data_IF_051138298464
#
_entry.id   IF_051138298464
#
_cell.length_a   1.000
_cell.length_b   1.000
_cell.length_c   1.000
_cell.angle_alpha   90.00
_cell.angle_beta   90.00
_cell.angle_gamma   90.00
#
_symmetry.space_group_name_H-M   'P 1'
#
loop_
_entity.id
_entity.type
_entity.pdbx_description
1 polymer ?
#
# COMPACT_ATOMS: atom_id res chain seq x y z
N UNK A 1 -1.07 -17.61 8.45
CA UNK A 1 -1.28 -18.53 7.17
C UNK A 1 -2.64 -18.20 6.39
N UNK A 2 -2.66 -18.03 5.30
CA UNK A 2 -3.99 -17.75 4.51
C UNK A 2 -4.05 -16.19 4.51
N UNK A 3 -2.93 -15.13 5.06
CA UNK A 3 -3.72 -14.06 5.26
C UNK A 3 -4.07 -13.33 6.47
N UNK A 4 -3.76 -14.10 7.61
CA UNK A 4 -3.89 -14.02 9.05
C UNK A 4 -2.66 -14.55 9.98
N UNK A 5 -2.50 -13.71 11.23
CA UNK A 5 -1.83 -14.13 12.15
C UNK A 5 -2.46 -15.15 12.96
N UNK A 6 -1.82 -15.87 13.59
CA UNK A 6 -1.99 -17.28 14.36
C UNK A 6 -1.42 -16.97 16.16
N UNK A 7 -1.76 -17.18 17.17
CA UNK A 7 -1.02 -17.01 18.28
C UNK A 7 -0.17 -18.05 18.61
N UNK A 8 0.74 -18.25 18.56
CA UNK A 8 1.48 -19.37 19.14
C UNK A 8 2.51 -19.64 20.48
N UNK A 9 2.24 -20.04 21.65
CA UNK A 9 3.75 -19.70 22.25
C UNK A 9 5.09 -20.43 21.91
N UNK A 10 5.69 -19.41 21.89
CA UNK A 10 6.99 -19.53 21.46
C UNK A 10 7.88 -19.55 22.52
N UNK A 11 8.94 -21.26 22.53
CA UNK A 11 9.73 -22.10 23.23
C UNK A 11 10.65 -21.34 23.36
N UNK A 12 11.13 -20.79 25.07
CA UNK A 12 12.53 -20.07 25.47
C UNK A 12 13.48 -21.12 25.53
N UNK A 13 14.55 -20.80 24.54
CA UNK A 13 15.90 -21.61 25.10
C UNK A 13 16.98 -20.64 25.55
N UNK A 14 17.73 -21.29 26.55
CA UNK A 14 18.96 -20.15 26.87
C UNK A 14 20.03 -21.05 26.88
N UNK A 15 20.98 -20.55 26.82
CA UNK A 15 22.80 -20.82 26.52
C UNK A 15 23.22 -20.20 27.08
N UNK A 16 24.17 -20.35 28.39
CA UNK A 16 25.31 -19.50 28.76
C UNK A 16 23.95 -18.34 29.41
N UNK A 17 23.01 -18.40 29.95
CA UNK A 17 22.37 -17.73 31.20
C UNK A 17 21.40 -16.44 30.33
N UNK A 18 21.77 -16.48 29.14
CA UNK A 18 21.45 -15.78 28.45
C UNK A 18 20.23 -16.13 27.10
N UNK A 19 18.89 -15.75 26.63
CA UNK A 19 18.35 -16.16 25.39
C UNK A 19 18.52 -16.43 24.23
N UNK A 20 18.70 -17.40 23.55
CA UNK A 20 19.10 -17.60 22.41
C UNK A 20 17.33 -17.12 21.41
N UNK A 21 18.38 -16.80 20.36
CA UNK A 21 16.96 -16.28 19.28
C UNK A 21 17.16 -17.83 18.22
N UNK A 22 15.78 -18.29 18.04
CA UNK A 22 15.53 -19.64 17.17
C UNK A 22 15.47 -19.35 15.94
N UNK A 23 16.33 -19.35 15.15
CA UNK A 23 16.40 -18.63 13.41
C UNK A 23 15.29 -19.05 12.65
N UNK A 24 14.44 -20.17 13.02
CA UNK A 24 13.71 -21.19 12.67
C UNK A 24 12.66 -20.17 13.23
N UNK A 25 11.83 -19.70 14.49
CA UNK A 25 10.94 -19.07 14.89
C UNK A 25 11.29 -17.01 14.07
N UNK A 26 12.40 -17.01 14.11
CA UNK A 26 12.43 -15.66 12.97
C UNK A 26 12.18 -15.71 12.11
N UNK A 27 12.34 -16.92 11.03
CA UNK A 27 11.40 -16.69 9.68
C UNK A 27 10.01 -16.94 10.14
N UNK A 28 9.30 -17.60 10.73
CA UNK A 28 8.02 -17.67 10.59
C UNK A 28 7.29 -16.44 11.32
N UNK A 29 8.00 -15.95 11.86
CA UNK A 29 7.23 -14.31 12.49
C UNK A 29 7.57 -13.33 11.02
N UNK A 30 8.17 -13.49 10.88
CA UNK A 30 8.33 -12.53 9.13
C UNK A 30 6.61 -12.38 8.90
N UNK A 31 6.28 -11.20 8.64
CA UNK A 31 4.99 -10.46 8.55
C UNK A 31 4.81 -10.70 6.66
N UNK A 32 5.72 -10.30 6.30
CA UNK A 32 6.01 -9.79 4.95
C UNK A 32 4.94 -10.64 4.18
N UNK A 33 4.98 -11.61 3.68
CA UNK A 33 3.55 -12.70 3.06
C UNK A 33 2.17 -12.11 3.62
N UNK A 34 2.23 -11.55 4.70
CA UNK A 34 0.62 -11.97 5.38
C UNK A 34 -0.02 -10.30 4.66
N UNK A 35 1.26 -9.29 4.71
CA UNK A 35 0.45 -7.99 4.37
C UNK A 35 0.37 -8.05 2.80
N UNK A 36 1.52 -8.48 2.34
CA UNK A 36 1.18 -8.90 0.90
C UNK A 36 0.05 -9.42 0.47
N UNK A 37 -0.84 -10.60 0.94
CA UNK A 37 -2.40 -11.04 1.28
C UNK A 37 -3.13 -10.20 1.31
N UNK A 38 -2.67 -9.15 2.02
CA UNK A 38 -3.89 -8.06 2.43
C UNK A 38 -3.64 -6.81 1.24
N UNK A 39 -2.93 -6.72 1.04
CA UNK A 39 -3.14 -5.81 0.03
C UNK A 39 -3.83 -5.97 -1.17
N UNK A 40 -3.31 -7.53 -1.77
CA UNK A 40 -3.88 -8.08 -2.97
C UNK A 40 -5.66 -7.97 -2.84
N UNK A 41 -5.92 -8.88 -1.65
CA UNK A 41 -7.46 -8.71 -1.44
C UNK A 41 -8.21 -7.67 -1.34
N UNK A 42 -7.29 -5.91 -0.71
CA UNK A 42 -7.70 -4.94 -0.73
C UNK A 42 -8.00 -4.37 -2.62
N UNK A 43 -6.88 -4.70 -3.70
CA UNK A 43 -6.80 -4.58 -4.53
C UNK A 43 -8.04 -4.81 -5.63
N UNK A 44 -8.49 -6.16 -5.62
CA UNK A 44 -9.28 -6.88 -5.75
C UNK A 44 -10.83 -6.49 -5.20
N UNK A 45 -10.64 -5.55 -4.38
CA UNK A 45 -12.13 -5.41 -3.93
C UNK A 45 -12.66 -5.78 -2.85
N UNK A 46 -11.71 -6.74 -1.86
CA UNK A 46 -12.73 -6.82 -0.54
C UNK A 46 -12.30 -5.75 0.74
N UNK A 47 -13.56 -5.25 1.16
CA UNK A 47 -13.46 -4.03 1.83
C UNK A 47 -12.85 -5.15 3.46
N UNK A 48 -12.02 -3.77 4.18
CA UNK A 48 -11.46 -4.30 5.08
C UNK A 48 -12.53 -4.99 6.26
N UNK A 49 -13.79 -4.59 6.65
CA UNK A 49 -15.01 -5.63 6.81
C UNK A 49 -15.33 -6.79 6.80
N UNK A 50 -15.07 -7.04 5.15
CA UNK A 50 -15.02 -8.38 4.87
C UNK A 50 -13.77 -9.27 4.95
N UNK A 51 -12.66 -8.93 4.87
CA UNK A 51 -11.88 -9.19 5.21
C UNK A 51 -11.22 -10.47 5.18
N UNK A 52 -12.17 -10.80 7.21
CA UNK A 52 -12.06 -11.71 7.88
C UNK A 52 -12.70 -13.34 6.59
N UNK A 53 -13.75 -12.53 6.32
CA UNK A 53 -14.51 -13.40 5.16
C UNK A 53 -13.44 -14.32 4.31
N UNK A 54 -12.76 -13.22 3.70
CA UNK A 54 -11.98 -13.77 2.62
C UNK A 54 -10.75 -14.36 2.99
N UNK A 55 -10.43 -14.65 4.39
CA UNK A 55 -9.23 -15.29 4.40
C UNK A 55 -9.32 -16.99 4.86
N UNK A 56 -8.10 -17.91 4.63
CA UNK A 56 -8.31 -19.30 4.65
C UNK A 56 -8.72 -19.51 6.25
N UNK A 57 -10.50 -20.26 6.51
CA UNK A 57 -10.09 -20.36 7.71
C UNK A 57 -9.31 -21.56 8.36
N UNK A 58 -9.37 -20.86 9.75
CA UNK A 58 -8.18 -21.46 10.92
C UNK A 58 -9.11 -22.79 11.78
N UNK A 59 -8.75 -23.80 12.15
CA UNK A 59 -8.58 -24.80 13.26
C UNK A 59 -9.18 -24.27 14.30
N UNK A 60 -9.91 -24.70 14.71
CA UNK A 60 -10.98 -23.84 15.93
C UNK A 60 -9.58 -23.20 17.51
N UNK A 61 -8.46 -24.68 17.32
CA UNK A 61 -7.45 -23.93 18.44
C UNK A 61 -6.22 -23.23 18.15
N UNK A 62 -6.13 -22.82 16.60
CA UNK A 62 -5.22 -21.67 16.26
C UNK A 62 -6.49 -20.43 16.08
N UNK A 63 -5.99 -19.43 17.74
CA UNK A 63 -6.85 -18.45 17.82
C UNK A 63 -6.42 -16.77 16.85
N UNK A 64 -7.27 -16.92 15.45
CA UNK A 64 -6.70 -15.87 14.81
C UNK A 64 -6.62 -14.55 15.01
N UNK A 65 -5.64 -13.97 14.53
CA UNK A 65 -4.92 -12.50 15.03
C UNK A 65 -4.78 -11.47 13.88
N UNK A 66 -5.18 -10.30 13.91
CA UNK A 66 -4.53 -9.03 13.23
C UNK A 66 -5.57 -9.21 11.91
N UNK A 67 -7.00 -9.86 12.08
CA UNK A 67 -7.77 -9.89 10.82
C UNK A 67 -8.98 -8.80 11.11
N UNK A 68 -8.51 -8.33 12.03
CA UNK A 68 -9.82 -6.69 12.50
C UNK A 68 -9.98 -5.81 11.17
N UNK A 69 -10.69 -4.74 10.73
CA UNK A 69 -11.21 -3.79 10.05
C UNK A 69 -9.55 -3.34 10.59
N UNK A 70 -9.57 -2.87 11.43
CA UNK A 70 -8.11 -1.71 11.89
C UNK A 70 -6.96 -2.00 11.49
N UNK A 71 -6.42 -3.29 11.78
CA UNK A 71 -5.29 -4.19 11.17
C UNK A 71 -5.08 -3.99 10.01
N UNK A 72 -5.92 -4.89 9.35
CA UNK A 72 -6.24 -4.55 7.83
C UNK A 72 -5.72 -3.34 7.13
N UNK A 73 -6.64 -2.45 7.62
CA UNK A 73 -6.62 -0.98 7.07
C UNK A 73 -4.90 -0.26 7.10
N UNK A 74 -4.63 -0.42 8.42
CA UNK A 74 -3.26 -0.11 8.41
C UNK A 74 -1.99 -0.90 7.88
N UNK A 75 -2.06 -2.24 7.51
CA UNK A 75 -1.43 -2.67 6.60
C UNK A 75 -1.13 -1.95 5.25
N UNK A 76 -2.45 -2.17 4.55
CA UNK A 76 -2.62 -1.85 3.60
C UNK A 76 -2.20 -0.18 3.18
N UNK A 77 -2.67 0.85 4.14
CA UNK A 77 -2.49 2.06 4.19
C UNK A 77 -0.54 2.50 4.44
N UNK A 78 -0.03 1.82 5.25
CA UNK A 78 1.59 1.63 5.30
C UNK A 78 2.16 0.78 4.11
N UNK A 79 1.51 -0.35 3.09
CA UNK A 79 1.79 -0.60 1.60
C UNK A 79 1.87 0.13 1.02
N UNK A 80 0.72 0.88 0.60
CA UNK A 80 0.23 1.61 -0.79
C UNK A 80 1.19 2.75 -0.22
N UNK A 81 1.21 3.26 0.96
CA UNK A 81 1.98 4.78 1.10
C UNK A 81 3.42 4.94 0.50
N UNK A 82 3.86 3.27 1.01
CA UNK A 82 5.21 2.91 0.52
C UNK A 82 5.67 2.66 -0.88
N UNK A 83 4.63 2.22 -1.64
CA UNK A 83 4.44 2.27 -3.24
C UNK A 83 4.07 3.33 -3.68
N UNK A 84 3.18 4.35 -3.55
CA UNK A 84 2.92 5.67 -4.09
C UNK A 84 4.05 6.26 -3.80
N UNK A 85 4.78 6.43 -2.67
CA UNK A 85 5.87 6.99 -2.60
C UNK A 85 7.45 6.81 -3.51
N UNK A 86 7.33 5.91 -3.17
CA UNK A 86 8.37 5.24 -4.50
C UNK A 86 8.47 5.68 -5.76
N UNK A 87 7.01 5.94 -6.28
CA UNK A 87 6.44 5.72 -7.55
C UNK A 87 6.19 7.38 -8.05
N UNK A 88 5.94 8.32 -6.80
CA UNK A 88 5.88 9.43 -7.01
C UNK A 88 7.16 10.50 -7.09
N UNK A 89 8.11 9.93 -6.17
CA UNK A 89 9.20 10.46 -6.48
C UNK A 89 10.63 9.52 -7.53
N UNK A 90 9.63 9.14 -8.81
CA UNK A 90 10.58 8.33 -9.89
C UNK A 90 11.37 9.97 -10.27
N UNK A 91 12.67 9.29 -10.74
CA UNK A 91 13.08 10.19 -12.01
C UNK A 91 12.06 10.26 -13.56
N UNK A 92 11.70 11.46 -13.93
CA UNK A 92 11.01 11.55 -15.05
C UNK A 92 11.51 12.68 -16.13
N UNK A 93 12.33 12.70 -15.94
CA UNK A 93 13.40 13.29 -16.62
C UNK A 93 13.85 12.88 -18.00
N UNK A 94 13.58 11.70 -18.48
CA UNK A 94 14.18 11.26 -20.06
C UNK A 94 13.01 11.20 -20.33
N UNK A 95 11.21 11.66 -19.76
CA UNK A 95 10.20 11.05 -20.58
C UNK A 95 9.85 12.20 -21.31
N UNK A 96 9.70 12.16 -22.46
CA UNK A 96 9.67 13.21 -23.77
C UNK A 96 7.78 13.16 -23.16
N UNK A 97 7.30 13.99 -22.71
CA UNK A 97 5.62 14.70 -22.52
C UNK A 97 5.52 15.10 -23.81
N UNK A 98 4.26 14.72 -24.91
CA UNK A 98 4.47 15.95 -25.68
C UNK A 98 2.65 16.52 -25.36
N UNK A 99 1.96 15.62 -24.23
CA UNK A 99 0.48 16.39 -24.34
C UNK A 99 0.84 16.04 -22.39
N UNK A 100 -0.29 16.61 -21.66
CA UNK A 100 -0.56 16.23 -20.51
C UNK A 100 -2.10 16.29 -20.41
N UNK A 101 -3.04 15.41 -19.60
CA UNK A 101 -3.96 15.43 -19.76
C UNK A 101 -4.27 15.48 -18.07
N UNK A 102 -5.63 15.52 -17.26
CA UNK A 102 -5.93 16.03 -15.72
C UNK A 102 -7.34 14.98 -16.03
N UNK A 103 -6.95 14.01 -14.90
CA UNK A 103 -8.39 12.64 -14.73
C UNK A 103 -9.01 12.80 -13.37
N UNK A 104 -9.81 13.09 -13.03
CA UNK A 104 -10.26 12.96 -11.49
C UNK A 104 -11.78 12.05 -11.17
N UNK A 105 -11.13 11.43 -9.92
CA UNK A 105 -12.49 10.76 -9.67
C UNK A 105 -12.55 11.45 -8.47
N UNK A 106 -14.08 11.66 -8.28
CA UNK A 106 -14.60 12.12 -6.68
C UNK A 106 -15.14 10.59 -6.30
N UNK A 107 -14.89 11.31 -4.66
CA UNK A 107 -16.09 10.08 -3.72
C UNK A 107 -16.04 10.73 -2.59
N UNK A 108 -17.62 10.93 -2.40
CA UNK A 108 -17.89 11.52 -1.51
C UNK A 108 -16.78 12.92 -1.34
N UNK A 109 -16.54 13.95 -0.61
CA UNK A 109 -16.45 14.91 -0.53
C UNK A 109 -15.14 15.00 -1.00
N UNK A 110 -14.31 13.99 -1.28
CA UNK A 110 -12.77 13.78 -1.88
C UNK A 110 -12.82 13.17 -3.07
N UNK A 111 -11.80 14.57 -4.02
CA UNK A 111 -11.44 14.20 -5.36
C UNK A 111 -9.81 14.10 -5.91
N UNK A 112 -9.77 12.48 -6.12
CA UNK A 112 -8.41 12.44 -6.38
C UNK A 112 -7.97 12.67 -7.99
N UNK A 113 -7.43 13.56 -8.83
CA UNK A 113 -6.66 13.92 -9.79
C UNK A 113 -5.73 13.31 -9.99
N UNK A 114 -5.73 12.79 -11.02
CA UNK A 114 -4.03 12.10 -11.42
C UNK A 114 -3.91 13.03 -12.83
N UNK A 115 -2.08 13.43 -12.86
CA UNK A 115 -2.27 13.75 -13.83
C UNK A 115 -1.16 12.80 -14.89
N UNK A 116 -1.52 12.79 -16.37
CA UNK A 116 -1.14 11.84 -17.10
C UNK A 116 -0.15 12.38 -18.33
N UNK A 117 0.66 12.26 -18.65
CA UNK A 117 1.54 12.57 -19.74
C UNK A 117 1.27 11.60 -20.93
N UNK A 118 1.27 11.33 -22.02
CA UNK A 118 1.22 11.55 -23.10
C UNK A 118 3.06 11.47 -24.01
N UNK A 119 3.42 10.41 -24.12
CA UNK A 119 4.39 10.73 -24.83
C UNK A 119 4.65 10.43 -26.75
N UNK A 120 5.49 10.85 -27.12
CA UNK A 120 5.49 10.98 -28.53
C UNK A 120 5.40 9.87 -29.44
N UNK A 121 5.06 8.53 -28.98
CA UNK A 121 4.65 7.56 -28.98
C UNK A 121 3.25 6.66 -29.00
N UNK A 122 2.37 8.15 -27.69
CA UNK A 122 1.26 7.94 -27.97
C UNK A 122 0.71 7.15 -26.08
N UNK A 123 2.21 6.58 -25.71
CA UNK A 123 2.13 6.24 -24.54
C UNK A 123 1.67 7.31 -23.24
N UNK A 124 1.01 6.27 -22.46
CA UNK A 124 0.05 7.17 -21.51
C UNK A 124 0.96 7.22 -20.15
N UNK A 125 1.46 7.86 -19.56
CA UNK A 125 2.47 7.83 -18.05
C UNK A 125 1.89 8.74 -17.25
N UNK A 126 1.52 8.27 -15.92
CA UNK A 126 1.01 8.96 -14.37
C UNK A 126 2.59 9.65 -14.30
N UNK A 127 2.32 11.06 -14.55
CA UNK A 127 3.09 11.71 -13.68
C UNK A 127 3.36 12.92 -12.31
N UNK A 128 1.83 12.28 -11.82
CA UNK A 128 1.56 12.49 -10.31
C UNK A 128 -0.16 12.38 -9.92
N UNK A 129 -0.14 12.38 -8.21
CA UNK A 129 -1.82 12.67 -7.96
C UNK A 129 -1.41 13.79 -7.10
N UNK A 130 -2.87 14.11 -7.03
CA UNK A 130 -3.26 15.24 -6.00
C UNK A 130 -5.14 15.17 -5.13
N UNK A 131 -4.98 14.92 -4.43
CA UNK A 131 -6.07 14.57 -3.63
C UNK A 131 -6.58 16.18 -3.24
N UNK A 132 -7.95 16.96 -3.39
CA UNK A 132 -8.39 18.05 -3.00
C UNK A 132 -10.00 17.84 -2.46
N UNK A 133 -10.12 18.16 -1.92
CA UNK A 133 -11.13 18.16 -1.12
C UNK A 133 -12.69 19.34 -2.08
N UNK A 134 -14.09 19.41 -2.02
CA UNK A 134 -14.84 20.39 -2.06
C UNK A 134 -14.74 21.09 -1.29
N UNK A 135 -14.35 21.45 -0.34
CA UNK A 135 -13.75 22.64 1.17
C UNK A 135 -12.46 23.63 0.08
N UNK A 136 -11.88 22.78 -0.67
CA UNK A 136 -10.78 23.29 -1.17
C UNK A 136 -10.57 23.70 -2.42
N UNK A 137 -11.98 24.30 -2.87
CA UNK A 137 -12.60 25.45 -4.07
C UNK A 137 -11.93 26.34 -4.09
N UNK A 138 -10.74 27.11 -4.21
CA UNK A 138 -10.05 27.95 -4.70
C UNK A 138 -8.59 28.22 -4.40
N UNK A 139 -7.70 27.44 -4.15
CA UNK A 139 -5.96 27.07 -4.34
C UNK A 139 -5.52 25.91 -3.95
N UNK A 140 -5.41 24.94 -4.78
CA UNK A 140 -4.36 23.50 -3.60
C UNK A 140 -3.11 23.71 -4.69
N UNK A 141 -1.60 23.82 -4.05
CA UNK A 141 -0.43 23.68 -4.57
C UNK A 141 -0.46 22.22 -5.01
N UNK A 142 0.06 21.99 -6.62
CA UNK A 142 0.44 20.72 -7.16
C UNK A 142 1.90 20.73 -6.37
N UNK A 143 1.54 19.47 -5.82
CA UNK A 143 3.37 19.19 -5.21
C UNK A 143 3.74 18.88 -6.35
N UNK A 144 4.87 19.53 -6.38
CA UNK A 144 6.13 19.68 -7.15
C UNK A 144 6.78 18.48 -7.49
N UNK A 145 7.05 17.93 -8.68
CA UNK A 145 7.54 17.48 -10.00
C UNK A 145 7.45 18.50 -10.54
N UNK A 146 8.67 19.39 -10.54
CA UNK A 146 9.03 20.39 -12.06
C UNK A 146 9.85 19.70 -12.96
N UNK A 147 9.30 18.83 -13.90
CA UNK A 147 9.89 18.40 -15.05
C UNK A 147 10.48 19.65 -15.64
N UNK A 148 11.91 20.30 -15.10
CA UNK A 148 12.81 21.46 -16.38
C UNK A 148 12.72 21.02 -17.34
N UNK A 149 12.00 21.29 -18.39
CA UNK A 149 12.40 21.57 -19.95
C UNK A 149 13.78 22.37 -20.01
N UNK A 150 14.27 21.99 -20.45
CA UNK A 150 16.08 22.74 -20.82
C UNK A 150 16.13 21.95 -22.02
N UNK A 151 15.86 22.87 -23.53
CA UNK A 151 16.72 22.29 -24.55
C UNK A 151 15.71 22.17 -25.66
#
# INVERSE_FOLDING_TARGET
MGGQRVTVRKPRVRHQGKEVELPTWAAFADEGPLDARAFEQMVVGVSTRKYKRSVEPLPDELGPHATSKSAVSRKFVGMTARKLDAWLTRDLSELRVVAVMLDGISVDDHTVIVALGIDETGQKHPLGLFETTSADAGGGTIGRTVARQQG
#
